data_IF_876284763532
#
_entry.id   IF_876284763532
#
_cell.length_a   1.000
_cell.length_b   1.000
_cell.length_c   1.000
_cell.angle_alpha   90.00
_cell.angle_beta   90.00
_cell.angle_gamma   90.00
#
_symmetry.space_group_name_H-M   'P 1'
#
loop_
_entity.id
_entity.type
_entity.pdbx_description
1 polymer ?
#
# COMPACT_ATOMS: atom_id res chain seq x y z
N UNK A 1 -20.99 51.82 35.53
CA UNK A 1 -21.48 50.82 34.44
C UNK A 1 -20.75 50.82 33.24
N UNK A 2 -19.73 49.82 33.29
CA UNK A 2 -18.50 49.38 32.99
C UNK A 2 -19.55 48.24 31.96
N UNK A 3 -19.56 48.18 30.63
CA UNK A 3 -19.81 46.95 30.00
C UNK A 3 -19.20 46.55 29.50
N UNK A 4 -18.73 45.21 30.20
CA UNK A 4 -17.92 44.22 29.26
C UNK A 4 -18.34 43.65 28.43
N UNK A 5 -17.44 44.03 27.06
CA UNK A 5 -17.60 43.33 25.98
C UNK A 5 -16.89 42.15 25.91
N UNK A 6 -17.76 40.47 25.27
CA UNK A 6 -17.53 39.76 25.24
C UNK A 6 -17.03 39.32 24.42
N UNK A 7 -15.79 38.48 24.47
CA UNK A 7 -14.96 38.51 23.28
C UNK A 7 -15.69 36.41 22.84
N UNK A 8 -16.32 36.74 21.80
CA UNK A 8 -16.56 35.51 21.15
C UNK A 8 -15.55 35.04 20.47
N UNK A 9 -14.75 34.78 20.83
CA UNK A 9 -14.12 33.42 19.79
C UNK A 9 -14.27 32.28 19.39
N UNK A 10 -15.19 32.67 18.00
CA UNK A 10 -15.84 31.81 17.38
C UNK A 10 -14.52 30.75 16.45
N UNK A 11 -14.35 29.54 17.60
CA UNK A 11 -13.76 28.64 17.20
C UNK A 11 -13.90 28.24 15.77
N UNK A 12 -13.36 28.90 15.05
CA UNK A 12 -13.64 28.52 13.14
C UNK A 12 -12.91 27.42 13.00
N UNK A 13 -13.54 26.35 13.21
CA UNK A 13 -13.18 25.10 12.38
C UNK A 13 -12.38 24.88 11.32
N UNK A 14 -10.95 24.64 11.33
CA UNK A 14 -10.60 25.03 9.59
C UNK A 14 -11.39 24.24 8.46
N UNK A 15 -11.83 25.07 7.70
CA UNK A 15 -12.53 24.27 6.27
C UNK A 15 -11.36 23.87 5.41
N UNK A 16 -11.25 22.14 6.09
CA UNK A 16 -10.42 21.34 5.04
C UNK A 16 -11.57 20.90 4.08
N UNK A 17 -10.96 21.59 2.87
CA UNK A 17 -10.99 21.02 0.97
C UNK A 17 -11.10 19.42 1.26
N UNK A 18 -11.77 18.39 1.12
CA UNK A 18 -11.56 17.24 0.64
C UNK A 18 -10.70 16.72 -0.39
N UNK A 19 -10.24 16.18 -0.13
CA UNK A 19 -8.90 15.76 -1.46
C UNK A 19 -9.55 14.57 -1.39
N UNK A 20 -9.83 14.64 -3.15
CA UNK A 20 -10.13 13.17 -3.17
C UNK A 20 -9.33 12.08 -3.65
N UNK A 21 -9.40 10.71 -3.12
CA UNK A 21 -8.18 9.18 -3.12
C UNK A 21 -7.13 9.55 -2.56
N UNK A 22 -7.55 10.20 -1.42
CA UNK A 22 -6.58 10.31 -0.14
C UNK A 22 -7.50 9.65 1.14
N UNK A 23 -6.91 8.52 2.14
CA UNK A 23 -7.61 8.09 3.78
C UNK A 23 -8.09 9.47 4.37
N UNK A 24 -9.09 8.98 5.20
CA UNK A 24 -9.57 9.76 6.06
C UNK A 24 -8.59 10.03 7.44
N UNK A 25 -9.00 11.07 7.80
CA UNK A 25 -8.05 11.59 8.80
C UNK A 25 -8.74 11.11 9.68
N UNK A 26 -9.68 10.57 10.13
CA UNK A 26 -10.67 10.58 11.09
C UNK A 26 -9.76 9.53 11.27
N UNK A 27 -9.44 8.10 10.31
CA UNK A 27 -9.04 6.86 10.57
C UNK A 27 -7.00 6.69 11.00
N UNK A 28 -6.42 7.85 11.27
CA UNK A 28 -5.32 8.12 12.08
C UNK A 28 -5.38 8.38 13.97
N UNK A 29 -5.96 7.35 14.27
CA UNK A 29 -6.36 6.65 15.73
C UNK A 29 -5.79 5.59 16.34
N UNK A 30 -5.54 5.51 17.57
CA UNK A 30 -5.04 4.41 18.06
C UNK A 30 -5.55 3.08 17.40
N UNK A 31 -4.64 2.08 16.93
CA UNK A 31 -5.23 1.03 16.03
C UNK A 31 -5.35 0.99 14.70
N UNK A 32 -5.38 2.78 14.16
CA UNK A 32 -5.61 2.58 13.20
C UNK A 32 -4.22 2.97 12.15
N UNK A 33 -4.47 3.53 11.33
CA UNK A 33 -3.05 4.06 10.10
C UNK A 33 -2.29 4.93 11.27
N UNK A 34 -1.02 4.26 10.85
CA UNK A 34 0.50 5.15 11.15
C UNK A 34 0.55 6.89 10.48
N UNK A 35 1.12 7.64 11.15
CA UNK A 35 1.44 8.70 10.20
C UNK A 35 2.77 8.85 10.12
N UNK A 36 2.71 9.04 8.91
CA UNK A 36 4.03 9.29 8.03
C UNK A 36 4.16 10.35 7.08
N UNK A 37 5.11 11.09 7.02
CA UNK A 37 5.29 12.41 6.15
C UNK A 37 6.83 11.87 5.01
N UNK A 38 6.67 13.02 3.91
CA UNK A 38 7.66 13.27 2.91
C UNK A 38 8.39 13.39 3.61
N UNK A 39 10.06 12.64 3.66
CA UNK A 39 11.02 12.96 4.49
C UNK A 39 12.01 12.06 5.36
N UNK A 40 10.19 12.00 6.04
CA UNK A 40 10.57 10.45 7.56
C UNK A 40 11.41 9.60 6.73
N UNK A 41 12.30 8.85 7.84
CA UNK A 41 13.44 8.02 7.34
C UNK A 41 12.89 6.54 7.81
N UNK A 42 11.93 5.64 7.53
CA UNK A 42 11.63 4.36 8.37
C UNK A 42 12.30 3.64 8.47
N UNK A 43 12.30 2.57 9.91
CA UNK A 43 14.00 1.31 9.94
C UNK A 43 14.60 2.04 9.18
N UNK A 44 15.20 3.05 9.93
CA UNK A 44 16.61 4.12 9.73
C UNK A 44 17.34 3.91 8.43
N UNK A 45 16.61 3.03 7.37
CA UNK A 45 16.63 2.77 6.11
C UNK A 45 15.93 3.54 4.67
N UNK A 46 15.09 3.54 4.90
CA UNK A 46 13.85 4.20 3.73
C UNK A 46 13.21 5.48 3.76
N UNK A 47 13.78 6.06 3.14
CA UNK A 47 13.70 7.47 3.25
C UNK A 47 12.37 7.96 1.76
N UNK A 48 10.87 8.14 2.76
CA UNK A 48 9.99 8.71 2.42
C UNK A 48 10.14 9.59 1.35
N UNK A 49 9.56 9.55 -0.09
CA UNK A 49 9.31 10.19 -1.09
C UNK A 49 8.53 11.29 -1.37
N UNK A 50 7.72 9.78 -1.56
CA UNK A 50 6.09 10.15 -1.52
C UNK A 50 4.66 9.05 -1.20
N UNK A 51 3.63 9.26 -1.72
CA UNK A 51 2.75 8.60 -1.17
C UNK A 51 2.44 7.65 -2.66
N UNK A 52 2.28 6.59 -2.42
CA UNK A 52 1.86 5.48 -3.92
C UNK A 52 0.16 5.43 -3.78
N UNK A 53 -0.39 5.28 -2.49
CA UNK A 53 -2.00 4.76 -2.28
C UNK A 53 -2.34 4.73 -1.09
N UNK A 54 -3.21 3.94 -0.73
CA UNK A 54 -4.02 3.36 0.67
C UNK A 54 -5.03 2.45 0.47
N UNK A 55 -5.06 1.40 1.49
CA UNK A 55 -6.57 0.75 1.74
C UNK A 55 -7.46 0.64 2.77
N UNK A 56 -7.64 0.15 3.32
CA UNK A 56 -8.62 -0.51 4.31
C UNK A 56 -7.91 -0.51 5.37
N UNK A 57 -6.69 -1.13 5.05
CA UNK A 57 -5.43 -1.50 6.34
C UNK A 57 -4.51 -0.99 6.38
N UNK A 58 -3.84 -0.55 4.96
CA UNK A 58 -2.28 0.26 5.14
C UNK A 58 -2.39 1.73 3.78
N UNK A 59 -1.31 2.12 4.64
CA UNK A 59 -0.89 3.06 3.30
C UNK A 59 0.26 2.49 2.78
N UNK A 60 0.72 2.90 1.60
CA UNK A 60 1.76 2.41 0.58
C UNK A 60 3.02 3.62 -0.15
N UNK A 61 3.93 3.62 0.60
CA UNK A 61 4.82 5.14 -0.12
C UNK A 61 5.92 4.65 -0.86
N UNK A 62 6.64 5.49 -1.73
CA UNK A 62 7.61 5.38 -2.53
C UNK A 62 8.74 5.68 -1.45
N UNK A 63 9.73 5.00 -1.06
CA UNK A 63 11.16 5.38 -0.40
C UNK A 63 12.07 4.88 -1.05
N UNK A 64 13.10 5.52 -1.02
CA UNK A 64 14.61 5.29 -1.29
C UNK A 64 15.46 4.28 -0.28
N UNK A 65 15.33 3.31 -0.74
CA UNK A 65 16.38 2.66 0.14
C UNK A 65 17.77 3.03 0.17
N UNK A 66 18.28 3.77 1.47
CA UNK A 66 19.36 4.39 1.40
C UNK A 66 20.71 3.56 1.43
N UNK A 67 20.43 2.08 1.73
CA UNK A 67 21.36 1.09 1.73
C UNK A 67 22.07 0.52 0.22
N UNK A 68 20.75 0.14 -0.49
CA UNK A 68 20.99 0.09 -2.01
C UNK A 68 20.61 0.71 -2.70
N UNK A 69 20.29 2.31 -2.53
CA UNK A 69 20.19 3.30 -3.14
C UNK A 69 19.30 2.90 -4.52
N UNK A 70 17.93 2.01 -4.07
CA UNK A 70 16.85 1.78 -5.17
C UNK A 70 15.98 2.53 -5.03
N UNK A 71 14.91 2.53 -5.46
CA UNK A 71 13.38 2.64 -4.73
C UNK A 71 12.79 1.81 -4.43
N UNK A 72 11.83 1.69 -3.62
CA UNK A 72 11.07 0.42 -3.41
C UNK A 72 9.59 1.05 -2.64
N UNK A 73 8.63 0.15 -3.03
CA UNK A 73 7.14 0.53 -2.03
C UNK A 73 7.09 -0.18 -0.57
N UNK A 74 7.38 0.47 0.05
CA UNK A 74 7.16 0.78 1.79
C UNK A 74 5.43 0.62 1.82
N UNK A 75 4.62 -0.55 2.37
CA UNK A 75 3.43 -0.82 2.60
C UNK A 75 3.58 -0.92 3.89
N UNK A 76 2.91 0.07 4.89
CA UNK A 76 2.26 0.61 6.58
C UNK A 76 1.10 0.17 6.42
N UNK A 77 1.09 -1.53 7.32
CA UNK A 77 0.13 -1.48 8.24
C UNK A 77 -0.80 -0.91 9.06
N UNK A 78 -1.98 -0.76 9.28
CA UNK A 78 -2.57 -0.88 10.54
C UNK A 78 -2.23 -1.82 12.03
N UNK A 79 -2.55 -1.58 12.80
CA UNK A 79 -2.23 -2.40 13.97
C UNK A 79 -2.76 -3.63 13.67
N UNK A 80 -3.98 -3.35 13.61
CA UNK A 80 -5.17 -4.31 12.97
C UNK A 80 -4.92 -5.18 11.75
N UNK A 81 -4.31 -4.69 10.79
CA UNK A 81 -3.73 -5.71 9.65
C UNK A 81 -3.77 -6.74 9.56
N UNK A 82 -3.81 -7.80 8.54
CA UNK A 82 -3.98 -9.05 8.93
C UNK A 82 -2.65 -9.64 8.61
N UNK A 83 -1.82 -9.88 9.97
CA UNK A 83 -0.63 -10.49 9.98
C UNK A 83 -0.13 -11.70 9.13
N UNK A 84 -1.58 -11.59 8.39
CA UNK A 84 -0.75 -13.07 7.31
C UNK A 84 -0.48 -12.83 6.22
N UNK A 85 -0.63 -11.61 6.04
CA UNK A 85 -0.35 -11.30 4.23
C UNK A 85 1.29 -11.16 3.61
N UNK A 86 2.06 -10.95 4.69
CA UNK A 86 3.84 -10.92 4.54
C UNK A 86 3.83 -12.60 4.59
N UNK A 87 3.76 -13.31 5.76
CA UNK A 87 3.40 -14.63 5.30
C UNK A 87 3.12 -15.42 4.46
N UNK A 88 1.39 -15.02 3.82
CA UNK A 88 1.12 -15.58 2.35
C UNK A 88 2.41 -15.07 1.06
N UNK A 89 2.36 -14.13 1.02
CA UNK A 89 3.22 -13.75 0.20
C UNK A 89 5.04 -14.30 0.31
N UNK A 90 5.28 -14.77 1.29
CA UNK A 90 6.57 -15.20 1.16
C UNK A 90 6.23 -16.54 1.24
N UNK A 91 5.40 -17.52 1.37
CA UNK A 91 5.24 -18.78 0.89
C UNK A 91 4.63 -19.18 -0.36
N UNK A 92 4.08 -17.74 -1.47
CA UNK A 92 3.72 -17.64 -2.39
C UNK A 92 4.93 -17.86 -3.21
N UNK A 93 6.14 -17.37 -2.91
CA UNK A 93 7.35 -17.09 -3.35
C UNK A 93 8.25 -17.81 -3.10
N UNK A 94 8.32 -18.62 -2.55
CA UNK A 94 8.59 -20.14 -2.32
C UNK A 94 9.25 -20.95 -3.26
N UNK A 95 9.86 -21.53 -3.61
CA UNK A 95 9.99 -22.31 -5.11
C UNK A 95 9.04 -23.96 -4.96
N UNK A 96 7.79 -24.08 -5.54
CA UNK A 96 7.34 -25.44 -4.95
C UNK A 96 7.01 -25.40 -6.90
N UNK A 97 6.89 -27.00 -6.76
CA UNK A 97 6.49 -27.35 -8.41
C UNK A 97 5.00 -27.17 -8.46
N UNK A 98 4.54 -26.14 -9.12
CA UNK A 98 3.44 -25.60 -10.09
C UNK A 98 3.49 -26.32 -11.45
N UNK A 99 2.95 -26.53 -12.02
CA UNK A 99 2.51 -27.02 -13.45
C UNK A 99 2.63 -25.76 -14.22
N UNK A 100 3.04 -26.05 -15.37
CA UNK A 100 2.55 -25.13 -16.51
C UNK A 100 1.18 -25.26 -16.85
N UNK A 101 0.54 -23.97 -17.35
CA UNK A 101 0.87 -22.45 -17.89
C UNK A 101 1.01 -22.12 -16.22
N UNK A 102 0.26 -22.63 -15.56
CA UNK A 102 -0.05 -21.74 -13.94
C UNK A 102 1.36 -20.85 -13.22
N UNK A 103 2.44 -22.13 -13.50
CA UNK A 103 3.66 -21.25 -12.76
C UNK A 103 4.33 -20.36 -13.11
N UNK A 104 3.67 -19.55 -14.46
CA UNK A 104 4.34 -18.50 -15.12
C UNK A 104 3.27 -17.55 -14.27
N UNK A 105 2.57 -17.31 -13.59
CA UNK A 105 1.70 -16.47 -12.73
C UNK A 105 2.38 -15.58 -11.60
N UNK A 106 3.16 -16.85 -11.16
CA UNK A 106 4.68 -16.45 -10.04
C UNK A 106 4.76 -15.56 -10.32
N UNK A 107 5.38 -14.81 -11.24
CA UNK A 107 5.72 -13.48 -11.71
C UNK A 107 4.54 -11.92 -11.37
N UNK A 108 3.41 -12.43 -11.46
CA UNK A 108 2.28 -11.44 -11.16
C UNK A 108 2.44 -10.87 -9.22
N UNK A 109 3.11 -11.86 -8.87
CA UNK A 109 2.90 -11.89 -7.53
C UNK A 109 4.29 -11.15 -6.61
N UNK A 110 3.94 -9.91 -5.88
CA UNK A 110 5.30 -9.63 -5.22
C UNK A 110 5.46 -10.21 -4.20
N UNK A 111 6.92 -10.18 -3.93
CA UNK A 111 7.90 -10.45 -3.15
C UNK A 111 8.26 -9.62 -2.08
N UNK A 112 7.59 -9.93 -0.71
CA UNK A 112 8.66 -9.35 0.21
C UNK A 112 10.26 -8.95 0.32
N UNK A 113 10.61 -7.93 0.03
CA UNK A 113 12.01 -7.53 0.30
C UNK A 113 12.71 -7.68 1.62
N UNK A 114 12.13 -7.09 2.34
CA UNK A 114 12.61 -6.57 3.50
C UNK A 114 10.76 -6.71 4.60
N UNK A 115 11.06 -6.85 5.88
CA UNK A 115 9.80 -6.93 6.88
C UNK A 115 10.65 -6.49 7.82
N UNK A 116 9.87 -5.21 8.70
CA UNK A 116 9.93 -4.62 9.88
C UNK A 116 8.80 -3.76 10.74
N UNK A 117 8.75 -3.52 11.75
CA UNK A 117 7.46 -3.12 12.44
C UNK A 117 7.80 -1.87 13.28
N UNK A 118 7.03 -0.62 12.73
CA UNK A 118 7.52 0.79 12.87
C UNK A 118 6.39 1.26 14.35
N UNK A 119 7.13 1.46 15.30
CA UNK A 119 6.19 2.12 16.20
C UNK A 119 5.95 3.54 16.80
N UNK A 120 4.90 3.89 17.11
CA UNK A 120 4.23 5.51 16.52
C UNK A 120 3.01 5.32 17.58
N UNK A 121 2.30 6.79 17.64
CA UNK A 121 1.42 6.99 18.71
C UNK A 121 0.53 6.22 18.58
N UNK A 122 -0.02 5.56 17.34
CA UNK A 122 -1.25 4.43 16.70
C UNK A 122 -1.17 3.25 17.36
N UNK A 123 0.12 2.97 17.42
CA UNK A 123 0.79 1.44 18.02
C UNK A 123 1.84 1.13 17.34
N UNK A 124 1.61 -0.60 16.99
CA UNK A 124 3.00 -0.87 16.31
C UNK A 124 2.30 -1.36 15.00
N UNK A 125 2.88 -1.00 14.22
CA UNK A 125 2.46 -1.38 12.87
C UNK A 125 3.62 -2.48 11.85
N UNK A 126 3.19 -3.52 11.19
CA UNK A 126 3.59 -4.03 10.65
C UNK A 126 4.26 -4.15 9.58
N UNK A 127 5.14 -3.32 8.82
CA UNK A 127 5.46 -2.66 7.95
C UNK A 127 6.50 -4.09 6.40
N UNK A 128 6.19 -3.64 5.58
CA UNK A 128 7.00 -4.82 4.86
C UNK A 128 7.87 -3.88 3.34
N UNK A 129 9.08 -4.23 2.38
CA UNK A 129 8.75 -3.08 1.36
C UNK A 129 8.65 -4.61 -0.23
N UNK A 130 8.70 -4.06 -1.03
CA UNK A 130 8.24 -4.47 -2.33
C UNK A 130 9.01 -3.65 -3.38
N UNK A 131 9.38 -4.36 -4.32
CA UNK A 131 9.79 -3.78 -5.38
C UNK A 131 8.69 -3.18 -6.00
N UNK A 132 8.97 -1.67 -6.57
CA UNK A 132 7.93 -0.43 -7.43
C UNK A 132 7.81 -1.13 -8.07
N UNK A 133 6.31 -1.10 -8.62
CA UNK A 133 5.42 -1.24 -9.78
C UNK A 133 5.73 -0.01 -10.40
N UNK A 134 5.78 -0.07 -11.65
CA UNK A 134 6.72 0.64 -12.61
C UNK A 134 4.96 1.99 -13.18
N UNK A 135 3.89 1.52 -13.09
CA UNK A 135 2.76 2.23 -13.09
C UNK A 135 1.76 1.56 -12.71
N UNK A 136 0.36 2.55 -12.44
CA UNK A 136 -0.81 2.43 -12.42
C UNK A 136 -1.55 2.08 -13.70
N UNK A 137 -2.62 1.56 -14.16
CA UNK A 137 -2.98 0.85 -15.27
C UNK A 137 -4.23 1.68 -15.25
N UNK A 138 -4.04 2.49 -14.52
CA UNK A 138 -5.75 4.11 -14.42
C UNK A 138 -4.79 4.89 -14.93
N UNK A 139 -3.57 5.32 -14.42
CA UNK A 139 -3.19 6.53 -15.20
C UNK A 139 -2.09 5.93 -15.78
N UNK A 140 -1.86 5.18 -16.98
CA UNK A 140 -1.00 5.29 -17.92
C UNK A 140 -2.39 5.08 -18.97
N UNK A 141 -3.18 4.45 -18.75
CA UNK A 141 -4.47 5.03 -19.58
C UNK A 141 -5.35 6.33 -20.26
N UNK A 142 -4.48 7.21 -21.06
CA UNK A 142 -5.29 8.15 -21.22
C UNK A 142 -6.89 8.28 -21.59
N UNK A 143 -7.35 7.04 -22.24
CA UNK A 143 -8.48 6.42 -22.00
C UNK A 143 -9.59 6.13 -21.47
N UNK A 144 -9.20 5.23 -20.67
CA UNK A 144 -9.38 4.42 -20.01
C UNK A 144 -9.44 2.96 -20.78
N UNK A 145 -8.68 3.05 -22.28
CA UNK A 145 -8.82 1.78 -22.96
C UNK A 145 -7.06 1.39 -23.29
N UNK A 146 -7.17 0.46 -23.43
CA UNK A 146 -6.40 -0.30 -24.20
C UNK A 146 -6.23 -0.67 -25.60
N UNK A 147 -4.97 -0.47 -26.16
CA UNK A 147 -4.99 -1.57 -27.43
C UNK A 147 -5.53 -3.34 -26.73
N UNK A 148 -5.89 -3.88 -27.94
CA UNK A 148 -7.05 -5.26 -27.64
C UNK A 148 -5.61 -6.27 -27.47
N UNK A 149 -4.44 -5.89 -28.11
CA UNK A 149 -3.09 -7.29 -27.69
C UNK A 149 -2.90 -6.77 -26.07
N UNK A 150 -2.40 -5.52 -25.78
CA UNK A 150 -2.23 -4.56 -24.27
C UNK A 150 -3.40 -5.67 -23.20
N UNK A 151 -4.79 -4.89 -23.53
CA UNK A 151 -5.48 -5.76 -23.04
C UNK A 151 -6.03 -6.91 -22.84
N UNK A 152 -5.35 -8.30 -23.78
CA UNK A 152 -5.37 -9.09 -23.50
C UNK A 152 -4.05 -10.04 -22.60
N UNK A 153 -3.05 -9.29 -23.14
CA UNK A 153 -1.94 -9.52 -22.41
C UNK A 153 -1.68 -9.51 -20.90
N UNK A 154 -2.55 -8.10 -20.20
CA UNK A 154 -2.71 -8.06 -19.20
C UNK A 154 -3.92 -8.68 -18.48
N UNK A 155 -5.11 -9.24 -19.07
CA UNK A 155 -5.91 -9.62 -18.79
C UNK A 155 -5.25 -11.48 -18.72
N UNK A 156 -4.51 -11.87 -19.65
CA UNK A 156 -3.99 -13.12 -19.34
C UNK A 156 -3.10 -13.21 -18.43
N UNK A 157 -2.22 -12.39 -17.89
CA UNK A 157 -1.15 -11.95 -16.56
C UNK A 157 -2.16 -12.34 -15.11
N UNK A 158 -3.24 -11.81 -15.24
CA UNK A 158 -4.57 -11.63 -13.87
C UNK A 158 -4.81 -13.02 -13.99
N UNK A 159 -5.30 -13.99 -14.94
CA UNK A 159 -5.48 -15.07 -15.07
C UNK A 159 -4.81 -16.58 -14.82
N UNK A 160 -3.38 -16.08 -15.05
CA UNK A 160 -2.46 -17.19 -14.62
C UNK A 160 -1.82 -16.88 -13.25
N UNK A 161 -1.49 -15.36 -12.81
CA UNK A 161 -1.46 -15.03 -11.38
C UNK A 161 -2.65 -15.83 -10.47
N UNK A 162 -4.02 -15.44 -10.63
CA UNK A 162 -5.00 -16.70 -10.05
C UNK A 162 -5.10 -17.70 -10.56
N UNK A 163 -4.57 -18.62 -11.26
CA UNK A 163 -4.23 -19.90 -11.53
C UNK A 163 -3.08 -19.95 -10.34
N UNK A 164 -2.14 -19.61 -10.78
CA UNK A 164 -0.90 -19.90 -9.39
C UNK A 164 -1.43 -20.03 -8.27
N UNK A 165 -2.41 -18.87 -7.61
CA UNK A 165 -2.56 -18.85 -6.12
C UNK A 165 -3.64 -20.04 -5.78
N UNK A 166 -4.46 -20.54 -6.73
CA UNK A 166 -5.12 -21.37 -6.92
C UNK A 166 -4.34 -22.71 -6.71
N UNK A 167 -3.35 -22.95 -7.32
CA UNK A 167 -2.69 -23.86 -7.69
C UNK A 167 -1.63 -24.29 -6.33
N UNK A 168 -1.67 -23.38 -5.38
CA UNK A 168 -0.75 -22.80 -4.02
C UNK A 168 -1.90 -23.31 -3.13
N UNK A 169 -3.17 -23.31 -3.13
CA UNK A 169 -4.64 -23.54 -2.14
C UNK A 169 -4.64 -22.43 -1.35
N UNK A 170 -4.76 -21.09 -2.15
CA UNK A 170 -5.23 -19.94 -2.10
C UNK A 170 -6.51 -19.44 -2.77
N UNK A 171 -7.50 -18.54 -2.53
CA UNK A 171 -8.06 -17.91 -2.93
C UNK A 171 -7.98 -16.21 -2.54
N UNK A 172 -8.42 -15.67 -3.77
CA UNK A 172 -7.96 -14.25 -3.69
C UNK A 172 -8.65 -13.37 -2.87
N UNK A 173 -9.86 -13.98 -2.96
CA UNK A 173 -11.31 -13.41 -1.69
C UNK A 173 -11.43 -12.05 -1.97
N UNK A 174 -11.40 -10.85 -3.07
CA UNK A 174 -11.77 -10.17 -3.45
C UNK A 174 -10.85 -9.39 -4.37
N UNK A 175 -10.83 -9.59 -5.52
CA UNK A 175 -10.55 -8.66 -6.98
C UNK A 175 -11.45 -7.53 -7.15
N UNK A 176 -11.21 -6.32 -7.32
CA UNK A 176 -11.99 -5.23 -7.55
C UNK A 176 -12.70 -5.05 -9.04
#
# INVERSE_FOLDING_TARGET
MSTAKGNNAENRRPIYNPISNVESLENYVPGGYHPVMVGDVLHDRYRVVDKLGFGGYSTVWLAQDTQLKCYVAVKVGTVNSPVRETTVLRELSTAMSVPAPASQGRRSIPSPLDEFELRGPNGIHPCYTMALAECDLRTVSYSQLFPIEVARALSGGVVLAVAYLHARGYAHGGMP
#
